data_IF_331263137507
#
_entry.id   IF_331263137507
#
_cell.length_a   1.000
_cell.length_b   1.000
_cell.length_c   1.000
_cell.angle_alpha   90.00
_cell.angle_beta   90.00
_cell.angle_gamma   90.00
#
_symmetry.space_group_name_H-M   'P 1'
#
loop_
_entity.id
_entity.type
_entity.pdbx_description
1 polymer ?
#
# COMPACT_ATOMS: atom_id res chain seq x y z
N UNK A 1 -2.60 -2.66 12.17
CA UNK A 1 -2.68 -1.48 12.24
C UNK A 1 -4.24 -0.67 11.27
N UNK A 2 -5.16 -0.12 11.97
CA UNK A 2 -6.15 0.55 11.65
C UNK A 2 -6.18 2.33 10.95
N UNK A 3 -6.11 2.30 9.54
CA UNK A 3 -6.50 3.33 9.24
C UNK A 3 -6.80 4.66 10.06
N UNK A 4 -7.20 4.64 11.38
CA UNK A 4 -7.06 5.36 12.01
C UNK A 4 -5.81 6.30 12.80
N UNK A 5 -5.11 4.91 13.28
CA UNK A 5 -4.13 4.50 13.89
C UNK A 5 -2.96 5.38 12.86
N UNK A 6 -3.19 4.56 11.84
CA UNK A 6 -1.90 5.23 10.68
C UNK A 6 -2.04 6.82 10.94
N UNK A 7 -3.22 7.36 10.17
CA UNK A 7 -3.38 8.87 10.30
C UNK A 7 -3.13 9.52 11.26
N UNK A 8 -3.16 8.71 12.44
CA UNK A 8 -2.70 8.95 13.62
C UNK A 8 -1.23 9.74 13.62
N UNK A 9 -0.48 8.56 13.68
CA UNK A 9 0.75 8.38 13.64
C UNK A 9 1.10 9.48 12.49
N UNK A 10 0.83 9.35 10.82
CA UNK A 10 1.21 10.77 10.08
C UNK A 10 1.33 12.13 11.06
N UNK A 11 -0.08 12.34 11.67
CA UNK A 11 -0.19 13.70 12.02
C UNK A 11 0.65 13.75 12.91
N UNK A 12 1.14 13.17 13.79
CA UNK A 12 2.63 12.85 14.80
C UNK A 12 3.65 12.97 14.68
N UNK A 13 4.35 13.39 13.19
CA UNK A 13 5.09 13.02 12.59
C UNK A 13 6.05 11.90 13.26
N UNK A 14 5.53 10.86 13.34
CA UNK A 14 5.91 9.84 13.43
C UNK A 14 6.65 9.20 12.66
N UNK A 15 8.00 8.29 12.29
CA UNK A 15 8.30 7.47 11.26
C UNK A 15 7.63 6.52 10.90
N UNK A 16 7.55 6.24 9.81
CA UNK A 16 6.42 5.89 9.05
C UNK A 16 7.39 4.88 7.77
N UNK A 17 6.93 3.59 7.55
CA UNK A 17 7.91 2.75 6.59
C UNK A 17 7.01 1.77 5.81
N UNK A 18 6.65 2.53 4.12
CA UNK A 18 5.80 2.05 2.96
C UNK A 18 6.65 1.30 1.88
N UNK A 19 6.08 0.85 1.38
CA UNK A 19 6.31 0.01 0.09
C UNK A 19 5.60 0.59 -1.28
N UNK A 20 6.17 1.25 -2.13
CA UNK A 20 5.35 1.39 -3.52
C UNK A 20 5.42 0.43 -4.20
N UNK A 21 4.36 -0.04 -4.96
CA UNK A 21 4.25 -1.67 -5.87
C UNK A 21 3.59 -0.46 -7.19
N UNK A 22 3.93 -1.14 -8.06
CA UNK A 22 3.64 -0.73 -9.59
C UNK A 22 3.39 -1.70 -10.31
N UNK A 23 2.92 -2.77 -10.07
CA UNK A 23 3.08 -3.84 -10.49
C UNK A 23 1.68 -4.87 -10.28
N UNK A 24 1.11 -5.07 -11.33
CA UNK A 24 -0.19 -6.09 -11.12
C UNK A 24 -0.26 -7.34 -10.68
N UNK A 25 -0.29 -7.47 -9.51
CA UNK A 25 -0.21 -8.80 -9.06
C UNK A 25 -0.43 -8.73 -7.57
N UNK A 26 -1.72 -8.80 -7.25
CA UNK A 26 -2.35 -9.43 -6.75
C UNK A 26 -1.81 -10.42 -5.19
N UNK A 27 -1.52 -11.24 -5.96
CA UNK A 27 -0.45 -12.10 -5.00
C UNK A 27 0.78 -11.91 -4.20
N UNK A 28 1.69 -10.78 -5.05
CA UNK A 28 2.61 -10.11 -4.43
C UNK A 28 2.45 -9.45 -3.64
N UNK A 29 1.59 -8.17 -4.06
CA UNK A 29 0.33 -7.05 -2.86
C UNK A 29 0.38 -8.01 -1.34
N UNK A 30 -0.36 -9.13 -1.41
CA UNK A 30 -0.44 -9.32 -0.10
C UNK A 30 0.49 -10.46 0.54
N UNK A 31 1.52 -10.92 -0.20
CA UNK A 31 2.91 -11.08 0.39
C UNK A 31 3.49 -10.24 0.91
N UNK A 32 3.39 -8.83 0.29
CA UNK A 32 4.11 -7.93 0.78
C UNK A 32 3.26 -7.36 2.37
N UNK A 33 1.82 -7.49 2.46
CA UNK A 33 1.10 -7.12 3.99
C UNK A 33 1.95 -8.09 4.65
N UNK A 34 2.71 -9.26 4.45
CA UNK A 34 3.08 -9.84 5.74
C UNK A 34 4.39 -9.34 5.96
N UNK A 35 4.95 -8.45 5.11
CA UNK A 35 6.78 -8.18 5.64
C UNK A 35 6.88 -6.96 6.47
N UNK A 36 5.75 -6.79 6.89
CA UNK A 36 5.92 -5.58 7.95
C UNK A 36 5.99 -3.98 8.00
N UNK A 37 5.29 -3.81 6.40
CA UNK A 37 5.42 -2.34 6.25
C UNK A 37 4.09 -1.78 7.04
N UNK A 38 4.72 -0.48 7.25
CA UNK A 38 3.41 0.40 7.57
C UNK A 38 2.14 0.34 7.22
N UNK A 39 2.14 0.95 5.35
CA UNK A 39 1.50 0.81 4.58
C UNK A 39 2.24 0.56 3.27
N UNK A 40 1.17 -0.06 2.27
CA UNK A 40 1.65 -0.16 0.64
C UNK A 40 1.00 0.43 -0.24
N UNK A 41 1.19 1.35 -0.77
CA UNK A 41 0.90 2.61 -2.09
C UNK A 41 0.91 1.89 -3.29
N UNK A 42 -0.45 1.32 -3.73
CA UNK A 42 -0.64 0.57 -4.97
C UNK A 42 -0.60 2.26 -6.26
N UNK A 43 0.36 2.06 -7.13
CA UNK A 43 0.63 3.01 -7.76
C UNK A 43 -0.59 3.04 -9.41
N UNK A 44 -1.85 3.79 -8.81
CA UNK A 44 -2.67 3.60 -10.37
C UNK A 44 -2.55 4.50 -11.42
N UNK A 45 -1.56 5.65 -11.16
CA UNK A 45 -0.74 6.50 -12.27
C UNK A 45 -0.02 6.22 -12.99
N UNK A 46 1.41 5.35 -12.81
CA UNK A 46 2.82 5.32 -13.15
C UNK A 46 3.00 3.81 -13.02
N UNK A 47 1.82 2.76 -11.91
CA UNK A 47 1.83 1.36 -12.18
C UNK A 47 1.69 0.95 -13.05
N UNK A 48 1.74 -0.38 -13.72
CA UNK A 48 1.22 -1.73 -14.53
C UNK A 48 -0.01 -1.91 -14.29
N UNK A 49 -0.66 -1.15 -13.05
CA UNK A 49 -2.19 -2.06 -12.36
C UNK A 49 -3.15 -1.31 -13.68
N UNK A 50 -3.85 -2.43 -14.56
CA UNK A 50 -4.86 -1.72 -15.40
C UNK A 50 -6.06 -1.79 -14.37
N UNK A 51 -7.13 -0.94 -15.45
CA UNK A 51 -8.29 -0.57 -14.82
C UNK A 51 -9.13 -1.97 -14.14
N UNK A 52 -8.89 -2.80 -14.60
CA UNK A 52 -9.76 -3.96 -13.66
C UNK A 52 -8.72 -4.52 -12.59
N UNK A 53 -7.70 -4.10 -12.29
CA UNK A 53 -7.11 -4.28 -10.83
C UNK A 53 -7.22 -3.26 -10.14
N UNK A 54 -7.42 -1.98 -10.47
CA UNK A 54 -7.81 -0.54 -9.72
C UNK A 54 -9.08 -1.26 -9.42
N UNK A 55 -10.32 -1.62 -9.81
CA UNK A 55 -11.28 -1.95 -9.57
C UNK A 55 -11.29 -3.13 -8.48
N UNK A 56 -10.74 -3.84 -8.30
CA UNK A 56 -10.63 -5.05 -7.73
C UNK A 56 -9.20 -4.97 -6.32
N UNK A 57 -9.00 -4.41 -6.40
CA UNK A 57 -7.59 -3.59 -5.35
C UNK A 57 -8.66 -3.66 -4.08
#
# INVERSE_FOLDING_TARGET
MTAQEFAARVRNREQILGYWSVIDSPVSTEWLAHVGWDYIALDLQHGLIGYSGMLAG
#
